data_IF_046919048886
#
_entry.id   IF_046919048886
#
_cell.length_a   1.000
_cell.length_b   1.000
_cell.length_c   1.000
_cell.angle_alpha   90.00
_cell.angle_beta   90.00
_cell.angle_gamma   90.00
#
_symmetry.space_group_name_H-M   'P 1'
#
loop_
_entity.id
_entity.type
_entity.pdbx_description
1 polymer ?
#
# COMPACT_ATOMS: atom_id res chain seq x y z
N UNK A 1 16.60 -16.00 8.75
CA UNK A 1 15.61 -14.52 7.92
C UNK A 1 14.72 -14.83 7.04
N UNK A 2 14.15 -16.20 6.67
CA UNK A 2 12.94 -16.71 5.73
C UNK A 2 11.80 -16.44 6.70
N UNK A 3 12.09 -17.19 8.12
CA UNK A 3 10.89 -17.21 9.29
C UNK A 3 10.56 -15.52 9.36
N UNK A 4 10.97 -15.01 9.63
CA UNK A 4 10.92 -13.47 10.09
C UNK A 4 9.88 -12.85 8.81
N UNK A 5 10.45 -13.56 7.52
CA UNK A 5 9.61 -12.98 6.31
C UNK A 5 8.09 -13.06 6.51
N UNK A 6 8.47 -14.36 6.48
CA UNK A 6 7.07 -14.78 6.54
C UNK A 6 6.54 -15.07 7.90
N UNK A 7 6.34 -14.18 8.86
CA UNK A 7 6.22 -14.02 9.92
C UNK A 7 5.15 -12.41 9.41
N UNK A 8 6.44 -11.81 9.00
CA UNK A 8 5.75 -10.26 8.49
C UNK A 8 4.63 -10.24 7.86
N UNK A 9 4.75 -11.11 6.78
CA UNK A 9 4.00 -11.36 5.83
C UNK A 9 2.34 -11.63 6.28
N UNK A 10 2.40 -13.00 7.51
CA UNK A 10 1.33 -13.42 7.80
C UNK A 10 0.78 -12.67 8.97
N UNK A 11 1.68 -11.21 9.72
CA UNK A 11 0.74 -10.12 10.65
C UNK A 11 0.36 -9.37 9.34
N UNK A 12 0.83 -8.77 8.11
CA UNK A 12 0.96 -7.63 7.39
C UNK A 12 -0.78 -8.10 6.31
N UNK A 13 -0.88 -9.65 6.17
CA UNK A 13 -2.43 -10.57 5.48
C UNK A 13 -3.32 -10.10 6.75
N UNK A 14 -3.20 -10.68 8.00
CA UNK A 14 -3.92 -10.15 9.17
C UNK A 14 -4.47 -9.03 9.30
N UNK A 15 -3.66 -7.86 9.53
CA UNK A 15 -4.30 -6.17 9.72
C UNK A 15 -4.72 -6.22 8.51
N UNK A 16 -4.69 -6.65 6.90
CA UNK A 16 -5.25 -6.09 5.81
C UNK A 16 -6.42 -7.24 5.61
N UNK A 17 -6.79 -8.20 6.49
CA UNK A 17 -8.05 -8.95 6.56
C UNK A 17 -8.83 -8.57 7.45
N UNK A 18 -8.29 -7.87 8.44
CA UNK A 18 -9.07 -7.01 9.74
C UNK A 18 -9.90 -5.38 9.14
N UNK A 19 -9.04 -4.73 8.59
CA UNK A 19 -9.11 -3.50 7.97
C UNK A 19 -9.28 -3.44 6.77
N UNK A 20 -8.88 -4.17 5.66
CA UNK A 20 -9.04 -4.37 4.37
C UNK A 20 -8.11 -3.51 3.56
N UNK A 21 -7.16 -2.94 4.62
CA UNK A 21 -5.91 -2.11 4.14
C UNK A 21 -4.80 -2.62 4.90
N UNK A 22 -3.58 -2.15 4.29
CA UNK A 22 -2.17 -1.81 5.07
C UNK A 22 -0.94 -2.89 5.05
N UNK A 23 -1.57 -3.93 3.83
CA UNK A 23 -0.39 -5.09 3.99
C UNK A 23 0.73 -4.47 3.62
N UNK A 24 0.39 -3.47 2.25
CA UNK A 24 1.94 -3.08 1.43
C UNK A 24 2.76 -2.16 2.92
N UNK A 25 1.63 -1.39 3.70
CA UNK A 25 2.46 -0.71 4.76
C UNK A 25 2.64 -1.14 6.07
N UNK A 26 2.60 -2.53 6.41
CA UNK A 26 3.21 -3.23 7.39
C UNK A 26 4.46 -3.69 6.53
N UNK A 27 3.96 -4.70 5.97
CA UNK A 27 5.28 -5.11 5.33
C UNK A 27 6.57 -4.50 4.80
N UNK A 28 6.13 -3.35 3.98
CA UNK A 28 7.13 -2.22 3.78
C UNK A 28 8.24 -2.01 5.29
N UNK A 29 7.26 -0.96 5.99
CA UNK A 29 7.47 -0.85 7.59
C UNK A 29 8.41 -1.90 8.09
N UNK A 30 8.18 -3.32 8.18
CA UNK A 30 8.75 -4.09 9.12
C UNK A 30 10.03 -4.58 8.43
N UNK A 31 9.84 -4.63 6.91
CA UNK A 31 10.51 -5.57 6.02
C UNK A 31 11.81 -4.42 5.99
N UNK A 32 12.31 -2.96 5.72
CA UNK A 32 12.56 -2.14 5.71
C UNK A 32 14.06 -1.86 6.98
N UNK A 33 13.25 -2.57 7.95
CA UNK A 33 14.53 -2.43 9.66
C UNK A 33 15.29 -3.17 9.00
N UNK A 34 15.19 -4.56 8.19
CA UNK A 34 16.50 -5.36 8.00
C UNK A 34 16.74 -5.80 6.61
N UNK A 35 16.03 -5.25 5.39
CA UNK A 35 16.13 -5.58 4.28
C UNK A 35 16.05 -4.07 3.59
N UNK A 36 16.92 -3.68 2.39
CA UNK A 36 16.95 -2.51 1.65
C UNK A 36 15.34 -2.13 1.13
N UNK A 37 14.72 -0.72 0.89
CA UNK A 37 13.54 -0.51 0.99
C UNK A 37 13.49 -1.10 -0.90
N UNK A 38 14.37 -1.59 -1.35
CA UNK A 38 14.38 -2.02 -3.21
C UNK A 38 13.71 -3.34 -3.19
N UNK A 39 14.39 -4.07 -1.70
CA UNK A 39 14.18 -5.38 -1.91
C UNK A 39 12.81 -5.68 -0.86
N UNK A 40 12.23 -5.10 -0.02
CA UNK A 40 11.19 -5.48 0.82
C UNK A 40 9.69 -4.97 -0.36
N UNK A 41 10.28 -3.70 -0.89
CA UNK A 41 9.24 -3.73 -2.36
C UNK A 41 9.15 -4.99 -3.23
N UNK A 42 10.12 -5.47 -3.72
CA UNK A 42 10.42 -6.87 -4.55
C UNK A 42 9.81 -7.85 -4.17
N UNK A 43 9.90 -8.54 -2.79
CA UNK A 43 9.14 -9.42 -1.90
C UNK A 43 7.67 -9.21 -1.91
N UNK A 44 7.00 -7.99 -1.90
CA UNK A 44 5.71 -7.39 -2.08
C UNK A 44 5.14 -7.33 -3.07
N UNK A 45 5.74 -7.34 -4.48
CA UNK A 45 4.55 -7.47 -5.81
C UNK A 45 3.78 -8.64 -5.51
N UNK A 46 3.94 -9.72 -5.92
CA UNK A 46 3.36 -10.81 -6.05
C UNK A 46 2.50 -10.78 -5.16
N UNK A 47 2.64 -10.83 -3.35
CA UNK A 47 1.06 -10.77 -1.87
C UNK A 47 0.66 -9.73 -2.08
N UNK A 48 1.36 -8.37 -2.48
CA UNK A 48 0.43 -7.20 -2.78
C UNK A 48 -0.47 -7.68 -3.80
N UNK A 49 -0.35 -7.96 -5.13
CA UNK A 49 -0.67 -7.88 -5.89
C UNK A 49 -2.03 -9.16 -6.25
N UNK A 50 -2.06 -10.06 -5.67
CA UNK A 50 -2.39 -11.16 -5.52
C UNK A 50 -3.85 -10.75 -4.33
N UNK A 51 -4.04 -10.34 -3.28
CA UNK A 51 -4.20 -9.70 -2.18
C UNK A 51 -5.37 -8.47 -3.19
N UNK A 52 -4.80 -7.39 -3.83
CA UNK A 52 -5.46 -6.45 -4.61
C UNK A 52 -6.16 -7.20 -5.45
N UNK A 53 -5.98 -7.31 -6.51
CA UNK A 53 -6.93 -8.64 -7.32
C UNK A 53 -8.04 -9.70 -6.30
N UNK A 54 -7.73 -9.91 -5.33
CA UNK A 54 -8.63 -10.65 -4.62
C UNK A 54 -10.27 -9.60 -4.47
N UNK A 55 -9.63 -8.10 -3.73
CA UNK A 55 -10.35 -7.51 -3.25
C UNK A 55 -10.93 -6.76 -4.56
N UNK A 56 -10.26 -6.29 -5.57
CA UNK A 56 -11.03 -5.59 -7.12
C UNK A 56 -12.65 -6.84 -7.64
N UNK A 57 -12.15 -7.91 -7.65
CA UNK A 57 -12.99 -9.29 -8.14
C UNK A 57 -13.80 -9.89 -6.90
N UNK A 58 -13.54 -9.02 -5.76
CA UNK A 58 -14.59 -9.51 -4.94
C UNK A 58 -16.14 -9.50 -4.77
N UNK A 59 -16.10 -8.33 -5.60
CA UNK A 59 -17.62 -8.00 -5.86
C UNK A 59 -18.24 -7.56 -7.64
N UNK A 60 -19.25 -7.62 -7.92
CA UNK A 60 -19.58 -7.24 -9.14
C UNK A 60 -19.46 -5.73 -9.74
N UNK A 61 -19.35 -5.47 -10.85
CA UNK A 61 -19.30 -4.13 -11.36
C UNK A 61 -18.03 -3.15 -11.50
N UNK A 62 -16.80 -3.93 -11.32
CA UNK A 62 -15.28 -3.37 -11.47
C UNK A 62 -15.22 -2.84 -12.49
N UNK A 63 -15.88 -2.96 -13.29
CA UNK A 63 -15.59 -2.05 -14.82
C UNK A 63 -15.99 -0.70 -14.77
N UNK A 64 -17.26 -0.35 -13.79
CA UNK A 64 -17.99 0.67 -13.64
C UNK A 64 -16.84 1.19 -12.93
N UNK A 65 -16.43 1.51 -12.03
CA UNK A 65 -15.13 1.47 -11.24
C UNK A 65 -14.40 2.28 -11.99
N UNK A 66 -13.65 1.17 -12.79
CA UNK A 66 -12.60 1.49 -14.08
C UNK A 66 -13.24 2.45 -14.99
N UNK A 67 -14.09 2.56 -15.34
CA UNK A 67 -14.55 4.04 -16.08
C UNK A 67 -14.38 5.30 -15.19
N UNK A 68 -15.04 5.05 -14.14
CA UNK A 68 -15.50 6.44 -13.35
C UNK A 68 -13.52 6.39 -12.79
N UNK A 69 -12.87 5.98 -12.57
CA UNK A 69 -11.54 6.21 -11.65
C UNK A 69 -10.03 6.00 -12.70
N UNK A 70 -10.89 6.49 -14.10
CA UNK A 70 -9.87 6.18 -15.02
C UNK A 70 -8.82 7.25 -14.76
N UNK A 71 -8.77 8.25 -14.85
CA UNK A 71 -8.20 9.68 -14.29
C UNK A 71 -7.19 9.17 -13.18
N UNK A 72 -7.91 8.90 -11.97
CA UNK A 72 -6.84 8.70 -11.27
C UNK A 72 -5.84 7.44 -11.49
N UNK A 73 -6.42 6.34 -12.30
CA UNK A 73 -5.20 5.32 -12.57
C UNK A 73 -4.30 6.12 -13.57
N UNK A 74 -4.45 6.79 -14.63
CA UNK A 74 -3.64 7.69 -15.74
C UNK A 74 -2.69 8.42 -14.57
N UNK A 75 -3.06 8.82 -13.60
CA UNK A 75 -2.07 9.68 -12.83
C UNK A 75 -1.03 9.01 -11.91
N UNK A 76 -1.76 7.77 -11.42
CA UNK A 76 -0.87 6.80 -11.03
C UNK A 76 0.45 6.00 -12.25
N UNK A 77 -0.28 5.88 -13.32
CA UNK A 77 0.96 5.68 -14.37
C UNK A 77 2.03 6.55 -14.44
N UNK A 78 1.10 7.96 -14.84
CA UNK A 78 1.95 8.91 -15.10
C UNK A 78 3.23 9.60 -13.88
N UNK A 79 2.59 9.57 -12.56
CA UNK A 79 3.39 9.51 -11.25
C UNK A 79 4.52 8.60 -11.31
N UNK A 80 4.13 7.57 -11.49
CA UNK A 80 4.93 6.24 -11.05
C UNK A 80 6.18 6.17 -12.42
N UNK A 81 5.79 6.93 -13.62
CA UNK A 81 6.59 7.13 -14.67
C UNK A 81 7.58 8.35 -14.91
N UNK A 82 7.20 9.12 -14.08
CA UNK A 82 8.08 10.58 -14.08
C UNK A 82 8.00 11.27 -12.89
N UNK A 83 8.16 10.45 -11.98
CA UNK A 83 8.43 11.10 -10.34
C UNK A 83 9.18 12.08 -10.27
N UNK A 84 8.24 12.87 -9.54
CA UNK A 84 9.12 14.44 -8.76
C UNK A 84 9.81 14.00 -7.89
N UNK A 85 9.49 12.71 -6.65
CA UNK A 85 10.25 12.25 -5.94
C UNK A 85 11.52 11.83 -6.25
N UNK A 86 12.49 11.43 -5.00
CA UNK A 86 13.58 10.37 -5.42
C UNK A 86 12.83 8.77 -5.45
N UNK A 87 13.29 8.18 -6.18
CA UNK A 87 13.00 6.99 -6.63
C UNK A 87 13.48 5.88 -5.12
N UNK A 88 13.15 4.74 -4.99
CA UNK A 88 13.97 3.21 -4.49
C UNK A 88 15.20 2.51 -5.14
N UNK A 89 15.64 3.51 -6.29
CA UNK A 89 16.50 3.05 -6.66
C UNK A 89 18.05 4.05 -6.79
N UNK A 90 17.41 5.25 -6.10
CA UNK A 90 18.09 6.44 -5.42
C UNK A 90 18.73 6.10 -4.78
N UNK A 91 20.32 5.85 -5.06
CA UNK A 91 21.34 5.52 -3.96
C UNK A 91 21.44 7.06 -2.59
N UNK A 92 20.98 8.01 -3.41
CA UNK A 92 21.54 9.09 -2.48
C UNK A 92 20.41 9.87 -1.33
N UNK A 93 19.21 8.74 -1.70
CA UNK A 93 17.81 9.07 -0.81
C UNK A 93 17.95 8.19 0.15
N UNK A 94 17.40 8.60 1.47
CA UNK A 94 16.94 8.15 2.40
C UNK A 94 15.57 7.50 2.40
N UNK A 95 15.39 6.63 1.55
CA UNK A 95 14.05 6.44 0.86
C UNK A 95 13.38 5.89 2.39
N UNK A 96 14.10 4.95 2.85
CA UNK A 96 13.43 4.64 4.87
C UNK A 96 12.98 5.51 5.83
N UNK A 97 13.66 7.01 5.31
CA UNK A 97 13.38 8.23 5.89
C UNK A 97 12.08 8.69 5.11
N UNK A 98 11.53 8.63 3.89
CA UNK A 98 10.24 9.23 3.60
C UNK A 98 9.23 8.08 3.61
N UNK A 99 9.60 7.07 3.65
CA UNK A 99 8.73 5.48 4.06
C UNK A 99 8.26 5.77 5.32
N UNK A 100 9.46 6.05 6.08
CA UNK A 100 9.35 6.89 8.14
C UNK A 100 7.84 7.31 7.90
N UNK A 101 8.04 8.59 7.26
CA UNK A 101 7.48 9.64 7.18
C UNK A 101 6.10 9.55 6.72
N UNK A 102 6.03 8.46 5.82
CA UNK A 102 4.62 8.46 4.96
C UNK A 102 3.80 7.33 6.25
N UNK A 103 4.56 6.40 6.63
CA UNK A 103 3.94 5.61 7.66
C UNK A 103 2.87 6.23 8.97
N UNK A 104 4.15 7.65 9.48
CA UNK A 104 3.72 8.60 10.16
C UNK A 104 2.88 9.73 10.12
N UNK A 105 2.70 9.94 9.01
CA UNK A 105 1.38 10.25 8.59
C UNK A 105 0.03 9.35 8.44
N UNK A 106 0.62 8.65 7.48
CA UNK A 106 -0.76 7.82 7.61
C UNK A 106 -1.31 7.22 8.74
N UNK A 107 -0.95 7.12 9.95
CA UNK A 107 -0.96 6.91 11.25
C UNK A 107 -1.76 7.66 12.27
N UNK A 108 -0.98 9.10 12.21
CA UNK A 108 -1.56 10.28 12.43
C UNK A 108 -3.35 10.55 11.54
N UNK A 109 -3.17 10.41 10.57
CA UNK A 109 -4.27 10.65 9.68
C UNK A 109 -5.08 9.76 9.97
N UNK A 110 -5.13 8.17 10.52
CA UNK A 110 -6.01 7.65 10.68
C UNK A 110 -6.34 7.34 12.36
N UNK A 111 -5.72 8.26 13.51
CA UNK A 111 -6.22 8.35 14.22
C UNK A 111 -7.02 9.54 14.43
N UNK A 112 -6.70 10.81 13.57
CA UNK A 112 -7.25 11.99 14.01
C UNK A 112 -8.78 11.81 12.95
N UNK A 113 -8.92 11.06 11.52
CA UNK A 113 -9.67 11.29 11.07
C UNK A 113 -11.40 10.62 11.23
N UNK A 114 -11.86 11.31 11.71
CA UNK A 114 -13.31 10.68 12.23
C UNK A 114 -14.31 11.92 11.31
N UNK A 115 -13.85 12.38 10.43
CA UNK A 115 -14.96 13.18 9.39
C UNK A 115 -14.63 14.16 8.33
N UNK A 116 -13.92 13.15 7.12
CA UNK A 116 -14.32 13.86 5.76
C UNK A 116 -14.62 14.59 5.33
N UNK A 117 -14.18 15.73 4.59
CA UNK A 117 -14.66 16.19 4.09
C UNK A 117 -15.23 15.66 2.37
N UNK A 118 -16.79 16.21 2.06
CA UNK A 118 -16.76 15.45 1.15
C UNK A 118 -16.26 16.12 -0.37
N UNK A 119 -15.60 15.28 -1.26
CA UNK A 119 -14.83 15.99 -1.88
C UNK A 119 -15.56 15.50 -3.84
N UNK A 120 -16.83 14.83 -3.36
CA UNK A 120 -17.34 14.46 -4.72
C UNK A 120 -17.27 15.22 -5.36
N UNK A 121 -17.29 16.41 -5.41
CA UNK A 121 -18.07 17.84 -6.14
C UNK A 121 -16.43 17.98 -6.92
N UNK A 122 -15.31 17.72 -6.16
CA UNK A 122 -13.86 17.97 -7.08
C UNK A 122 -13.27 16.75 -7.71
N UNK A 123 -14.19 15.42 -8.08
CA UNK A 123 -13.54 14.35 -8.13
C UNK A 123 -12.60 14.71 -9.48
N UNK A 124 -13.60 14.88 -10.62
CA UNK A 124 -12.70 15.10 -11.70
C UNK A 124 -11.61 15.77 -11.59
N UNK A 125 -11.34 16.96 -10.78
CA UNK A 125 -9.62 17.32 -11.11
C UNK A 125 -9.06 16.87 -10.12
N UNK A 126 -9.25 16.65 -8.79
CA UNK A 126 -8.52 15.70 -7.95
C UNK A 126 -7.91 14.33 -8.09
N UNK A 127 -8.94 13.63 -8.58
CA UNK A 127 -8.66 12.39 -9.35
C UNK A 127 -7.33 11.93 -9.77
N UNK A 128 -6.17 12.91 -11.20
CA UNK A 128 -5.57 13.08 -11.69
C UNK A 128 -4.35 13.31 -10.69
N UNK A 129 -4.52 14.49 -9.85
CA UNK A 129 -3.15 14.77 -9.01
C UNK A 129 -2.92 13.58 -8.23
N UNK A 130 -4.58 13.43 -7.64
CA UNK A 130 -4.02 12.37 -5.98
C UNK A 130 -3.60 10.97 -7.00
N UNK A 131 -3.85 10.45 -7.82
CA UNK A 131 -3.06 9.59 -8.81
C UNK A 131 -1.83 9.77 -8.96
N UNK A 132 -1.16 11.29 -9.70
CA UNK A 132 0.12 11.58 -10.09
C UNK A 132 0.78 11.54 -8.31
N UNK A 133 0.59 11.72 -7.61
CA UNK A 133 1.15 11.88 -6.23
C UNK A 133 1.26 10.51 -5.68
N UNK A 134 0.14 9.35 -6.08
CA UNK A 134 0.19 8.06 -5.17
C UNK A 134 1.56 7.15 -5.92
N UNK A 135 1.20 7.69 -7.18
CA UNK A 135 2.18 6.65 -8.55
C UNK A 135 4.15 7.17 -7.85
N UNK A 136 3.88 8.31 -7.85
CA UNK A 136 5.35 9.24 -7.79
C UNK A 136 5.50 7.72 -6.28
N UNK A 137 5.11 8.33 -5.11
CA UNK A 137 5.08 8.06 -3.88
C UNK A 137 5.23 6.65 -3.91
N UNK A 138 4.83 5.73 -4.79
CA UNK A 138 4.64 4.60 -4.71
C UNK A 138 6.28 3.91 -5.48
N UNK A 139 6.75 4.84 -6.20
CA UNK A 139 8.06 4.31 -6.61
C UNK A 139 9.41 4.47 -5.39
N UNK A 140 8.97 6.11 -5.14
CA UNK A 140 9.85 6.55 -3.82
C UNK A 140 10.00 5.87 -2.77
N UNK A 141 8.37 5.05 -2.34
CA UNK A 141 8.41 4.24 -1.37
C UNK A 141 7.64 2.83 -1.18
N UNK A 142 7.30 2.98 -2.15
CA UNK A 142 7.22 0.78 -2.40
C UNK A 142 5.20 0.94 -1.71
N UNK A 143 5.08 2.28 -1.49
CA UNK A 143 3.54 2.17 -0.72
C UNK A 143 2.48 3.36 -1.68
N UNK A 144 1.47 3.15 -1.63
CA UNK A 144 0.52 4.47 -2.57
C UNK A 144 -0.22 4.72 -1.33
N UNK A 145 -0.62 4.75 -0.20
CA UNK A 145 -1.74 4.62 0.99
C UNK A 145 -1.68 5.99 1.37
N UNK A 146 -1.02 7.06 1.10
CA UNK A 146 -1.26 8.29 1.26
C UNK A 146 -0.59 9.08 -0.51
N UNK A 147 -1.46 9.86 -1.07
CA UNK A 147 -2.91 10.73 -0.79
C UNK A 147 -4.12 9.58 -1.21
N UNK A 148 -4.06 8.39 -1.49
CA UNK A 148 -5.10 8.14 -2.64
C UNK A 148 -5.82 7.64 -1.45
N UNK A 149 -5.73 6.81 -0.16
CA UNK A 149 -7.04 6.57 0.76
C UNK A 149 -7.31 7.71 1.42
N UNK A 150 -6.97 8.36 1.71
CA UNK A 150 -7.63 9.62 2.29
C UNK A 150 -8.62 10.08 1.16
N UNK A 151 -8.19 10.56 0.13
CA UNK A 151 -9.34 10.56 -1.12
C UNK A 151 -10.36 9.96 -1.29
N UNK A 152 -9.78 8.88 -1.50
CA UNK A 152 -11.00 8.01 -1.94
C UNK A 152 -11.82 7.52 -0.82
N UNK A 153 -11.72 7.76 0.65
CA UNK A 153 -12.56 7.95 1.67
C UNK A 153 -13.42 9.56 1.73
N UNK A 154 -12.89 10.25 1.05
CA UNK A 154 -13.79 11.34 1.20
C UNK A 154 -14.69 11.60 0.26
N UNK A 155 -14.27 10.66 -1.16
CA UNK A 155 -15.64 10.62 -1.84
C UNK A 155 -17.22 9.96 -1.69
N UNK A 156 -16.85 9.44 -0.18
CA UNK A 156 -18.35 8.81 0.58
C UNK A 156 -18.92 7.87 -0.11
N UNK A 157 -17.82 6.82 -0.57
CA UNK A 157 -18.42 5.37 -1.87
C UNK A 157 -18.73 4.85 -0.62
N UNK A 158 -20.08 3.69 -1.24
CA UNK A 158 -20.40 2.44 -0.50
C UNK A 158 -19.43 1.94 -0.28
N UNK A 159 -19.36 1.06 0.74
CA UNK A 159 -18.28 0.21 1.37
C UNK A 159 -17.77 -1.04 0.34
N UNK A 160 -18.24 -1.69 -0.53
CA UNK A 160 -17.87 -2.29 -1.60
C UNK A 160 -17.49 -1.74 -2.32
N UNK A 161 -17.93 -0.29 -2.99
CA UNK A 161 -17.08 0.20 -4.32
C UNK A 161 -15.53 1.15 -3.45
N UNK A 162 -15.87 1.39 -2.44
CA UNK A 162 -14.28 1.68 -1.54
C UNK A 162 -13.28 0.41 -1.86
N UNK A 163 -13.61 -0.80 -1.18
CA UNK A 163 -13.00 -1.55 -1.24
C UNK A 163 -12.44 -2.14 -2.35
N UNK A 164 -13.43 -2.07 -3.45
CA UNK A 164 -12.88 -2.34 -5.21
C UNK A 164 -11.85 -1.17 -5.93
N UNK A 165 -12.28 0.01 -5.15
CA UNK A 165 -11.45 0.89 -5.95
C UNK A 165 -10.26 0.80 -5.45
N UNK A 166 -10.16 0.59 -4.01
CA UNK A 166 -8.84 0.70 -3.81
C UNK A 166 -8.02 -0.63 -4.16
N UNK A 167 -8.34 -1.90 -4.63
CA UNK A 167 -8.03 -2.93 -4.90
C UNK A 167 -7.70 -2.87 -6.54
N UNK A 168 -8.18 -1.87 -7.62
CA UNK A 168 -8.15 -1.55 -8.55
C UNK A 168 -6.76 -0.60 -8.97
N UNK A 169 -6.53 0.20 -7.36
CA UNK A 169 -5.89 1.40 -7.72
C UNK A 169 -4.25 1.00 -7.13
N UNK A 170 -4.76 0.19 -6.02
CA UNK A 170 -3.59 -0.01 -5.97
C UNK A 170 -2.47 -1.60 -6.85
N UNK A 171 -3.68 -2.34 -7.29
CA UNK A 171 -3.40 -3.31 -8.28
C UNK A 171 -2.64 -2.30 -9.71
N UNK A 172 -2.86 -1.16 -10.06
CA UNK A 172 -2.35 -0.88 -10.93
C UNK A 172 -1.13 -0.01 -10.46
N UNK A 173 -0.86 0.57 -9.23
CA UNK A 173 0.57 1.15 -8.97
C UNK A 173 1.15 0.09 -8.47
N UNK A 174 0.70 -1.28 -7.76
CA UNK A 174 1.34 -2.55 -7.79
C UNK A 174 2.32 -3.17 -9.38
N UNK A 175 1.52 -2.84 -10.38
CA UNK A 175 2.16 -3.14 -11.34
C UNK A 175 2.84 -2.40 -11.63
N UNK A 176 2.76 -0.96 -11.92
CA UNK A 176 4.33 0.42 -12.46
C UNK A 176 4.91 -0.12 -11.11
N UNK A 177 4.76 -0.13 -9.82
CA UNK A 177 6.27 -0.95 -9.28
C UNK A 177 6.82 -1.71 -9.61
N UNK A 178 6.29 -2.92 -10.03
CA UNK A 178 6.57 -4.33 -10.67
C UNK A 178 7.54 -3.81 -11.84
N UNK A 179 7.17 -2.75 -12.75
CA UNK A 179 7.73 -2.33 -13.90
C UNK A 179 9.11 -1.42 -13.68
N UNK A 180 8.60 -0.63 -13.11
CA UNK A 180 10.13 0.15 -12.18
C UNK A 180 11.19 -0.41 -11.64
N UNK A 181 10.47 -1.43 -10.57
CA UNK A 181 11.72 -2.39 -10.02
C UNK A 181 12.56 -3.13 -11.11
N UNK A 182 11.64 -3.55 -12.48
CA UNK A 182 12.29 -4.67 -13.56
C UNK A 182 13.47 -3.73 -13.93
N UNK A 183 13.07 -2.24 -14.12
CA UNK A 183 13.90 -1.13 -14.92
C UNK A 183 15.36 -1.27 -14.31
N UNK A 184 15.09 -1.00 -12.96
CA UNK A 184 16.41 -0.62 -12.16
C UNK A 184 17.05 -2.10 -11.92
N UNK A 185 16.70 -3.01 -12.49
CA UNK A 185 17.58 -4.48 -12.69
C UNK A 185 19.13 -4.33 -12.79
N UNK A 186 19.98 -4.06 -12.45
CA UNK A 186 21.37 -4.08 -12.82
C UNK A 186 21.96 -5.63 -12.24
N UNK A 187 22.81 -5.72 -12.91
CA UNK A 187 23.24 -7.46 -13.13
C UNK A 187 23.37 -7.71 -11.66
N UNK A 188 23.97 -6.34 -10.70
CA UNK A 188 23.55 -7.11 -8.93
C UNK A 188 22.44 -7.31 -8.10
N UNK A 189 21.54 -6.91 -8.35
CA UNK A 189 19.98 -6.79 -7.83
C UNK A 189 19.55 -8.18 -8.65
N UNK A 190 18.66 -9.15 -8.06
CA UNK A 190 17.80 -10.03 -8.95
C UNK A 190 16.86 -9.58 -8.14
N UNK A 191 15.80 -9.44 -8.72
CA UNK A 191 14.45 -10.01 -8.08
C UNK A 191 14.03 -11.42 -8.03
N UNK A 192 14.14 -11.33 -6.47
CA UNK A 192 13.83 -13.03 -6.53
C UNK A 192 12.27 -13.25 -6.31
N UNK A 193 11.74 -13.57 -7.37
CA UNK A 193 10.14 -13.99 -7.65
C UNK A 193 9.45 -15.35 -7.05
N UNK A 194 10.53 -16.17 -6.39
CA UNK A 194 10.26 -17.60 -5.99
C UNK A 194 10.29 -17.32 -4.37
N UNK A 195 10.94 -15.83 -4.01
CA UNK A 195 10.94 -15.75 -2.57
C UNK A 195 9.48 -14.86 -2.41
N UNK A 196 9.17 -14.38 -3.50
CA UNK A 196 7.72 -13.68 -3.20
C UNK A 196 6.82 -14.52 -3.54
N UNK A 197 6.63 -15.24 -4.20
CA UNK A 197 5.89 -16.27 -4.53
C UNK A 197 5.29 -17.36 -3.33
N UNK A 198 7.07 -17.30 -2.63
CA UNK A 198 6.75 -18.46 -0.87
C UNK A 198 5.86 -17.65 0.19
N UNK A 199 6.10 -16.16 0.35
CA UNK A 199 5.74 -15.28 1.17
C UNK A 199 3.87 -14.95 0.62
N UNK A 200 3.96 -15.21 -0.30
CA UNK A 200 2.37 -15.43 -0.85
C UNK A 200 1.00 -16.42 0.15
N UNK A 201 1.58 -17.31 0.20
CA UNK A 201 1.08 -18.17 1.41
C UNK A 201 0.56 -18.10 2.58
N UNK A 202 1.76 -17.18 3.57
CA UNK A 202 1.41 -16.26 4.63
C UNK A 202 0.56 -15.80 4.83
N UNK A 203 0.62 -14.58 3.53
CA UNK A 203 -0.19 -13.39 3.41
C UNK A 203 -1.31 -13.64 3.42
N UNK A 204 -2.04 -14.90 2.50
CA UNK A 204 -3.25 -15.43 2.26
C UNK A 204 -3.84 -15.86 3.46
N UNK A 205 -3.11 -16.66 4.06
CA UNK A 205 -3.71 -17.32 5.39
C UNK A 205 -4.10 -16.23 6.64
N UNK A 206 -2.84 -15.22 7.01
CA UNK A 206 -2.87 -14.10 7.49
C UNK A 206 -4.46 -13.46 7.14
N UNK A 207 -4.40 -12.98 6.04
CA UNK A 207 -5.50 -12.40 5.50
C UNK A 207 -6.98 -12.84 6.12
N UNK A 208 -7.03 -14.39 5.30
CA UNK A 208 -7.71 -15.29 5.86
C UNK A 208 -8.50 -15.34 6.98
N UNK A 209 -7.26 -15.49 8.00
CA UNK A 209 -7.68 -15.29 9.59
C UNK A 209 -7.81 -14.19 10.27
N UNK A 210 -7.14 -13.12 9.72
CA UNK A 210 -8.23 -11.62 9.95
C UNK A 210 -9.38 -11.45 9.51
N UNK A 211 -9.87 -11.78 8.57
CA UNK A 211 -11.36 -12.18 8.29
C UNK A 211 -12.19 -12.49 9.43
N UNK A 212 -11.83 -13.68 9.59
CA UNK A 212 -12.71 -14.74 10.75
C UNK A 212 -12.78 -13.84 12.24
N UNK A 213 -11.13 -13.35 12.58
CA UNK A 213 -11.09 -12.60 13.67
C UNK A 213 -11.82 -11.09 13.66
N UNK A 214 -11.86 -10.97 12.51
CA UNK A 214 -13.00 -9.33 12.10
C UNK A 214 -14.49 -9.43 12.83
N UNK A 215 -14.64 -10.60 12.59
CA UNK A 215 -16.30 -11.22 13.05
C UNK A 215 -16.49 -10.81 14.67
N UNK A 216 -15.34 -11.53 15.26
CA UNK A 216 -14.86 -11.01 16.87
C UNK A 216 -14.43 -9.95 17.95
N UNK A 217 -13.61 -9.18 16.67
CA UNK A 217 -12.91 -7.93 17.12
C UNK A 217 -13.69 -6.45 17.05
N UNK A 218 -13.64 -5.63 18.00
CA UNK A 218 -14.12 -4.28 18.37
C UNK A 218 -12.96 -3.82 17.25
N UNK A 219 -13.30 -3.56 15.44
CA UNK A 219 -12.99 -2.94 14.61
C UNK A 219 -12.39 -1.41 15.05
N UNK A 220 -12.89 -0.91 15.87
CA UNK A 220 -12.18 0.80 16.01
C UNK A 220 -11.11 0.17 16.80
N UNK A 221 -11.20 -0.20 17.84
CA UNK A 221 -10.11 -0.41 18.82
C UNK A 221 -8.74 -1.34 17.63
N UNK A 222 -9.05 -2.28 17.06
CA UNK A 222 -7.98 -3.18 16.35
C UNK A 222 -7.28 -1.50 15.49
N UNK A 223 -8.38 -1.12 14.92
CA UNK A 223 -7.56 0.05 14.00
C UNK A 223 -6.89 1.12 14.72
N UNK A 224 -7.32 1.67 16.09
CA UNK A 224 -6.42 2.55 16.84
C UNK A 224 -4.95 1.65 16.93
N UNK A 225 -4.99 0.36 17.71
CA UNK A 225 -3.92 -0.64 17.53
C UNK A 225 -2.93 -0.03 16.55
N UNK A 226 -3.28 -0.31 15.88
CA UNK A 226 -2.89 -0.41 13.88
C UNK A 226 -2.09 1.05 13.70
N UNK A 227 -2.97 1.78 13.66
CA UNK A 227 -2.70 3.54 13.40
C UNK A 227 -1.20 3.85 15.00
N UNK A 228 -1.78 3.27 15.55
CA UNK A 228 -0.60 3.93 17.18
C UNK A 228 1.23 2.76 16.67
N UNK A 229 0.90 1.67 16.21
CA UNK A 229 1.78 0.96 15.84
C UNK A 229 2.54 1.54 14.31
N UNK A 230 1.78 2.45 13.52
CA UNK A 230 2.62 2.79 12.22
C UNK A 230 3.29 4.16 12.86
N UNK A 231 2.34 4.70 13.59
CA UNK A 231 3.03 6.07 14.07
C UNK A 231 4.49 5.75 15.09
N UNK A 232 4.67 4.62 15.68
CA UNK A 232 6.00 4.25 16.30
C UNK A 232 7.05 3.41 14.94
N UNK A 233 6.33 3.08 13.88
CA UNK A 233 7.48 1.91 13.30
C UNK A 233 8.02 3.69 12.41
N UNK A 234 6.75 4.58 11.85
CA UNK A 234 7.37 5.59 11.10
C UNK A 234 8.39 6.66 12.16
N UNK A 235 7.95 6.83 13.70
CA UNK A 235 9.27 7.33 14.09
C UNK A 235 10.44 6.81 14.20
N UNK A 236 10.48 5.85 13.82
CA UNK A 236 12.04 4.68 14.32
C UNK A 236 12.79 4.71 13.04
N UNK A 237 11.64 4.41 12.02
CA UNK A 237 12.16 5.05 10.67
C UNK A 237 12.89 5.87 10.05
N UNK A 238 12.04 6.84 10.80
CA UNK A 238 12.49 8.39 10.54
C UNK A 238 13.90 8.70 11.23
N UNK A 239 14.15 7.63 12.07
CA UNK A 239 15.14 8.53 12.92
C UNK A 239 16.39 8.05 13.08
N UNK A 240 16.42 5.97 13.06
CA UNK A 240 17.19 5.54 12.51
C UNK A 240 17.93 5.17 11.15
N UNK A 241 17.48 5.79 10.31
CA UNK A 241 17.78 5.27 8.52
C UNK A 241 18.51 6.70 8.34
#
# INVERSE_FOLDING_TARGET
MLGFVMLVFAFAGLVKGVIGLGLPAVAMGLLSIVLSPFQAASLLIIPSLATNLWQLFSEGGWWILLRRFWTLLLGVVIGSTWSIFPTLADSHVHSGVLLGMMLLLYGIYGLCSQKLPNLQAYEKYLSPVVGYLGGALTVATGVIIIPVVPYLQSLQLQRNDLVQTLGLTFTCANLCLAVFLQQQLSATQNINYSWSCLVLLPALVGMWGGKLIRQRLNEQKFRRIFFVGLIFLGSYMSLNT
#
